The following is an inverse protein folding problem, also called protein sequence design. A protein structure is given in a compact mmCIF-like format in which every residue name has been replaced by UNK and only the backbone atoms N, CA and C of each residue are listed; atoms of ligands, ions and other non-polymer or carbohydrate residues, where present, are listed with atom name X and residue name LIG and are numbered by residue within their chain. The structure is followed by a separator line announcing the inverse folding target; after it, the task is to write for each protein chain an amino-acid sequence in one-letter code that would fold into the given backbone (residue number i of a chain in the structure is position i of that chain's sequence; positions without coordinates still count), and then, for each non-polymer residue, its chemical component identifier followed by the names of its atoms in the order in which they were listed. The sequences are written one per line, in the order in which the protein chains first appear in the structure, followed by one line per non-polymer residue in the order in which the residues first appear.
data_IF_966860399371
#
_entry.id   IF_966860399371
#
_cell.length_a   1.000
_cell.length_b   1.000
_cell.length_c   1.000
_cell.angle_alpha   90.00
_cell.angle_beta   90.00
_cell.angle_gamma   90.00
#
_symmetry.space_group_name_H-M   'P 1'
#
loop_
_entity.id
_entity.type
_entity.pdbx_description
1 polymer ?
#
# COMPACT_ATOMS: atom_id res chain seq x y z
N UNK A 1 20.46 -10.98 9.84
CA UNK A 1 19.53 -10.19 9.42
C UNK A 1 20.45 -9.52 8.08
N UNK A 2 19.31 -9.66 7.01
CA UNK A 2 19.76 -9.45 5.61
C UNK A 2 19.13 -7.95 5.34
N UNK A 3 19.79 -7.00 5.48
CA UNK A 3 19.52 -5.65 5.35
C UNK A 3 18.80 -5.25 3.48
N UNK A 4 19.31 -6.22 2.75
CA UNK A 4 19.53 -6.12 1.26
C UNK A 4 17.94 -7.00 0.88
N UNK A 5 17.61 -7.73 1.50
CA UNK A 5 16.11 -8.46 1.81
C UNK A 5 14.61 -7.43 1.96
N UNK A 6 14.99 -6.30 2.68
CA UNK A 6 13.89 -5.24 3.17
C UNK A 6 13.90 -4.63 2.27
N UNK A 7 15.44 -3.62 2.02
CA UNK A 7 15.49 -2.89 0.98
C UNK A 7 15.01 -3.07 -0.76
N UNK A 8 15.44 -4.46 -1.19
CA UNK A 8 14.92 -5.02 -2.14
C UNK A 8 12.91 -5.12 -2.58
N UNK A 9 12.79 -5.38 -1.55
CA UNK A 9 11.18 -5.80 -1.88
C UNK A 9 10.52 -4.19 -2.15
N UNK A 10 11.05 -2.97 -2.35
CA UNK A 10 10.45 -1.92 -2.80
C UNK A 10 10.73 -1.85 -4.10
N UNK A 11 11.78 -2.73 -4.65
CA UNK A 11 11.68 -2.45 -6.14
C UNK A 11 11.10 -3.62 -6.70
N UNK A 12 10.65 -4.53 -5.78
CA UNK A 12 9.46 -5.47 -6.41
C UNK A 12 8.56 -5.20 -6.71
N UNK A 13 7.68 -4.76 -5.01
CA UNK A 13 6.41 -4.20 -5.39
C UNK A 13 6.47 -2.91 -6.13
N UNK A 14 7.66 -2.01 -6.84
CA UNK A 14 7.36 -0.98 -7.57
C UNK A 14 7.11 -1.80 -9.11
N UNK A 15 7.58 -2.99 -9.43
CA UNK A 15 8.02 -3.91 -10.40
C UNK A 15 6.69 -4.53 -10.50
N UNK A 16 5.95 -4.48 -9.84
CA UNK A 16 5.00 -5.44 -9.61
C UNK A 16 3.47 -4.56 -9.91
N UNK A 17 3.60 -3.23 -9.38
CA UNK A 17 3.01 -2.52 -10.06
C UNK A 17 2.56 -1.77 -11.18
N UNK A 18 3.86 -1.83 -11.93
CA UNK A 18 3.55 -1.75 -13.49
C UNK A 18 2.10 -2.54 -13.85
N UNK A 19 2.35 -4.21 -13.74
CA UNK A 19 1.33 -5.03 -14.34
C UNK A 19 0.34 -4.41 -12.96
N UNK A 20 -1.22 -4.11 -13.82
CA UNK A 20 -2.48 -3.92 -12.98
C UNK A 20 -3.12 -4.88 -13.56
N UNK A 21 -2.94 -5.93 -14.12
CA UNK A 21 -3.99 -6.95 -14.85
C UNK A 21 -3.78 -8.38 -13.73
N UNK A 22 -3.18 -8.69 -13.09
CA UNK A 22 -3.64 -9.20 -11.61
C UNK A 22 -4.19 -8.94 -10.60
N UNK A 23 -3.05 -7.76 -10.21
CA UNK A 23 -3.75 -6.91 -8.84
C UNK A 23 -3.34 -5.62 -8.80
N UNK A 24 -4.19 -4.72 -7.73
CA UNK A 24 -3.34 -3.20 -7.85
C UNK A 24 -2.69 -3.16 -6.06
N UNK A 25 -1.90 -2.68 -5.53
CA UNK A 25 -1.42 -2.19 -4.49
C UNK A 25 -2.49 -0.87 -3.74
N UNK A 26 -3.26 -0.73 -3.06
CA UNK A 26 -4.40 -0.28 -2.76
C UNK A 26 -3.60 0.22 -1.38
N UNK A 27 -3.25 1.75 -1.06
CA UNK A 27 -2.88 2.25 0.07
C UNK A 27 -3.61 2.78 1.10
N UNK A 28 -4.16 3.04 2.16
CA UNK A 28 -4.59 4.19 2.71
C UNK A 28 -3.92 4.76 3.79
N UNK A 29 -4.83 5.81 3.80
CA UNK A 29 -4.10 7.22 4.72
C UNK A 29 -4.83 7.23 6.03
N UNK A 30 -3.40 7.26 6.47
CA UNK A 30 -3.38 7.09 7.87
C UNK A 30 -2.36 7.72 8.75
N UNK A 31 -2.38 8.07 9.97
CA UNK A 31 -1.77 9.14 10.83
C UNK A 31 -0.16 8.27 11.24
N UNK A 32 -0.95 7.57 11.63
CA UNK A 32 0.62 6.35 11.70
C UNK A 32 -0.15 4.93 11.66
N UNK A 33 1.05 3.90 11.33
CA UNK A 33 0.66 2.39 10.92
C UNK A 33 0.29 1.51 12.32
N UNK A 34 0.37 2.09 13.42
CA UNK A 34 -0.34 1.31 14.61
C UNK A 34 -1.66 0.83 14.31
N UNK A 35 -2.47 2.74 13.96
CA UNK A 35 -3.86 3.21 13.86
C UNK A 35 -4.58 1.83 12.59
N UNK A 36 -3.27 2.28 11.67
CA UNK A 36 -3.65 1.73 10.24
C UNK A 36 -4.16 -0.11 10.68
N UNK A 37 -3.20 -0.59 11.58
CA UNK A 37 -3.33 -1.90 11.74
C UNK A 37 -4.54 -2.62 12.90
N UNK A 38 -4.87 -1.42 13.77
CA UNK A 38 -6.17 -1.14 14.63
C UNK A 38 -7.44 -1.17 13.44
N UNK A 39 -7.31 -0.79 12.63
CA UNK A 39 -8.73 -0.72 11.54
C UNK A 39 -9.06 0.71 12.09
N UNK A 40 -8.49 1.64 12.39
CA UNK A 40 -8.90 3.05 12.83
C UNK A 40 -9.01 4.13 11.48
N UNK A 41 -8.64 3.38 10.35
CA UNK A 41 -8.34 4.32 9.15
C UNK A 41 -8.94 3.44 8.07
N UNK A 42 -10.83 3.55 8.04
CA UNK A 42 -11.21 2.45 7.02
C UNK A 42 -11.28 3.33 5.63
N UNK A 43 -10.87 2.31 4.68
CA UNK A 43 -10.76 2.87 3.53
C UNK A 43 -12.13 3.93 2.86
N UNK A 44 -13.20 3.55 3.32
CA UNK A 44 -14.76 4.48 2.77
C UNK A 44 -14.24 5.78 3.46
N UNK A 45 -13.65 6.21 4.70
CA UNK A 45 -13.59 7.18 5.34
C UNK A 45 -11.89 7.96 5.03
N UNK A 46 -11.24 7.30 4.36
CA UNK A 46 -9.73 7.70 4.41
C UNK A 46 -9.45 7.60 3.07
N UNK A 47 -8.63 8.50 2.69
CA UNK A 47 -7.58 8.61 1.24
C UNK A 47 -7.01 7.15 0.73
N UNK A 48 -7.71 6.75 -0.35
CA UNK A 48 -6.87 5.78 -0.90
C UNK A 48 -6.66 5.91 -2.20
N UNK A 49 -5.14 5.70 -2.32
CA UNK A 49 -4.56 5.83 -3.44
C UNK A 49 -3.72 4.31 -3.44
N UNK A 50 -3.25 4.40 -4.92
CA UNK A 50 -2.33 3.33 -5.71
C UNK A 50 -1.00 3.96 -5.48
N UNK A 51 -0.34 3.07 -4.90
CA UNK A 51 1.43 2.59 -4.65
C UNK A 51 1.84 2.27 -6.00
N UNK A 52 3.00 2.81 -6.22
CA UNK A 52 3.74 2.45 -7.53
C UNK A 52 3.59 3.07 -8.85
N UNK A 53 3.85 2.68 -10.03
CA UNK A 53 3.88 3.03 -10.83
C UNK A 53 2.32 4.34 -11.22
N UNK A 54 1.79 3.38 -10.79
CA UNK A 54 0.15 4.15 -11.10
C UNK A 54 -0.74 5.07 -10.14
N UNK A 55 0.72 5.02 -9.29
CA UNK A 55 -0.16 6.53 -8.50
C UNK A 55 -0.61 7.77 -9.26
N UNK A 56 -1.74 8.09 -8.82
CA UNK A 56 -2.48 9.23 -9.26
C UNK A 56 -2.54 9.93 -7.96
N UNK A 57 -1.95 11.58 -8.24
CA UNK A 57 -1.50 12.75 -7.31
C UNK A 57 -3.22 12.96 -6.13
N UNK A 58 -2.95 12.91 -5.51
CA UNK A 58 -3.95 12.93 -4.09
C UNK A 58 -3.69 14.45 -3.66
N UNK A 59 -5.19 15.01 -3.63
CA UNK A 59 -5.45 16.12 -3.01
C UNK A 59 -5.06 16.60 -1.61
N UNK A 60 -4.22 15.36 -1.09
CA UNK A 60 -4.24 15.06 0.66
C UNK A 60 -2.99 16.74 0.81
N UNK A 61 -2.52 17.18 1.62
CA UNK A 61 -1.69 17.87 2.49
C UNK A 61 -0.47 17.30 2.72
N UNK A 62 0.55 17.97 2.46
CA UNK A 62 1.92 16.88 2.39
C UNK A 62 2.54 17.47 4.00
N UNK A 63 3.40 16.11 4.20
CA UNK A 63 3.48 15.21 4.02
C UNK A 63 2.32 14.18 4.12
N UNK A 64 1.89 13.25 3.24
CA UNK A 64 1.08 12.72 3.89
C UNK A 64 1.63 11.34 3.72
N UNK A 65 0.83 10.24 4.97
CA UNK A 65 0.67 8.62 5.00
C UNK A 65 0.28 8.02 4.75
N UNK A 66 0.74 7.00 3.79
CA UNK A 66 -0.37 5.90 3.45
C UNK A 66 0.30 4.47 3.99
N UNK A 67 -0.66 3.72 4.36
CA UNK A 67 0.05 1.97 4.90
C UNK A 67 -1.26 1.05 4.11
N UNK A 68 -0.50 0.20 4.08
CA UNK A 68 -1.18 -1.45 2.89
C UNK A 68 -0.62 -2.45 3.25
N UNK A 69 -1.18 -3.85 3.68
CA UNK A 69 -0.43 -4.50 3.57
C UNK A 69 0.25 -5.56 2.49
N UNK A 70 1.00 -6.67 2.59
CA UNK A 70 1.51 -6.79 1.29
C UNK A 70 1.69 -8.07 1.90
N UNK A 71 1.88 -9.41 1.00
CA UNK A 71 2.31 -10.98 0.93
C UNK A 71 3.67 -11.12 1.30
N UNK A 72 4.59 -12.01 1.68
CA UNK A 72 5.56 -12.20 1.70
C UNK A 72 6.02 -12.60 0.15
N UNK A 73 5.37 -13.18 -0.49
CA UNK A 73 5.51 -14.30 -1.96
C UNK A 73 4.73 -13.17 -3.05
N UNK A 74 5.28 -13.08 -4.13
CA UNK A 74 4.15 -12.98 -5.63
C UNK A 74 2.76 -13.94 -5.53
N UNK A 75 1.96 -13.01 -5.81
CA UNK A 75 1.51 -11.59 -6.16
C UNK A 75 1.58 -10.99 -4.54
N UNK A 76 2.51 -9.69 -4.35
CA UNK A 76 2.87 -8.90 -3.15
C UNK A 76 1.79 -8.54 -3.02
N UNK A 77 0.58 -8.07 -3.90
CA UNK A 77 -0.59 -7.25 -4.12
C UNK A 77 -1.29 -8.28 -2.61
N UNK A 78 -2.74 -7.52 -1.88
CA UNK A 78 -3.64 -7.89 -1.25
C UNK A 78 -4.72 -7.20 -1.74
N UNK A 79 -5.60 -7.58 -2.70
CA UNK A 79 -7.00 -6.96 -3.38
C UNK A 79 -8.05 -6.94 -2.24
N UNK A 80 -7.88 -8.24 -1.14
CA UNK A 80 -8.67 -7.95 0.22
C UNK A 80 -8.76 -6.78 1.08
N UNK A 81 -7.30 -5.87 1.00
CA UNK A 81 -6.40 -5.28 1.46
C UNK A 81 -7.83 -4.36 1.81
N UNK A 82 -8.51 -3.73 1.54
CA UNK A 82 -9.51 -2.77 1.49
C UNK A 82 -10.87 -3.65 1.77
N UNK A 83 -11.50 -4.72 1.65
CA UNK A 83 -12.80 -5.03 1.47
C UNK A 83 -12.59 -5.90 3.17
N UNK A 84 -11.43 -6.40 3.42
CA UNK A 84 -11.61 -7.06 5.14
C UNK A 84 -11.61 -6.33 6.20
N UNK A 85 -11.99 -5.09 6.11
CA UNK A 85 -11.87 -3.71 7.26
C UNK A 85 -12.88 -2.58 7.31
#
# INVERSE_FOLDING_TARGET
MQTGCDHRRANAYFLESIDDRECRFLAVHCSIYSKYEEGECPPHNSGVAEMGYHVKSTKLQLPARFSLRTNDKKPFCLEDSIRLR
#
